data_IF_498513327979
#
_entry.id   IF_498513327979
#
_cell.length_a   1.000
_cell.length_b   1.000
_cell.length_c   1.000
_cell.angle_alpha   90.00
_cell.angle_beta   90.00
_cell.angle_gamma   90.00
#
_symmetry.space_group_name_H-M   'P 1'
#
loop_
_entity.id
_entity.type
_entity.pdbx_description
1 polymer ?
#
# COMPACT_ATOMS: atom_id res chain seq x y z
N UNK A 1 21.63 -0.33 -1.28
CA UNK A 1 21.36 -0.81 0.09
C UNK A 1 22.61 -0.85 1.05
N UNK A 2 23.92 -0.45 0.61
CA UNK A 2 24.87 -0.57 1.66
C UNK A 2 24.93 0.73 1.95
N UNK A 3 24.46 2.14 1.72
CA UNK A 3 24.52 3.11 1.42
C UNK A 3 23.11 3.00 2.56
N UNK A 4 22.62 2.64 2.90
CA UNK A 4 21.15 2.79 3.62
C UNK A 4 21.61 2.11 4.78
N UNK A 5 22.27 0.70 5.01
CA UNK A 5 22.75 0.20 5.87
C UNK A 5 24.22 1.15 7.07
N UNK A 6 24.56 2.23 5.79
CA UNK A 6 26.29 2.76 6.61
C UNK A 6 24.97 4.16 7.23
N UNK A 7 24.16 4.17 6.22
CA UNK A 7 23.23 5.98 6.76
C UNK A 7 22.51 5.68 8.26
N UNK A 8 22.93 4.44 8.91
CA UNK A 8 21.56 4.39 10.08
C UNK A 8 20.30 4.10 9.94
N UNK A 9 19.77 4.90 8.68
CA UNK A 9 18.41 5.91 8.60
C UNK A 9 17.36 4.54 7.86
N UNK A 10 17.42 2.94 8.22
CA UNK A 10 16.62 2.24 7.58
C UNK A 10 15.08 1.84 7.71
N UNK A 11 14.61 2.82 8.14
CA UNK A 11 13.18 2.96 8.07
C UNK A 11 13.23 4.37 8.65
N UNK A 12 12.11 5.37 8.04
CA UNK A 12 11.60 6.92 8.19
C UNK A 12 10.11 6.78 7.89
N UNK A 13 9.11 6.81 8.97
CA UNK A 13 8.12 6.72 8.73
C UNK A 13 7.44 8.40 7.71
N UNK A 14 8.89 9.22 7.80
CA UNK A 14 8.56 10.64 7.19
C UNK A 14 8.47 10.39 5.61
N UNK A 15 8.74 9.33 4.89
CA UNK A 15 8.66 9.63 3.52
C UNK A 15 9.96 9.98 2.90
N UNK A 16 10.31 9.80 3.34
CA UNK A 16 11.80 10.42 2.92
C UNK A 16 12.91 9.92 1.82
N UNK A 17 13.99 10.50 1.58
CA UNK A 17 15.13 9.70 0.77
C UNK A 17 14.58 8.80 -0.40
N UNK A 18 15.28 7.57 -0.01
CA UNK A 18 14.61 6.08 -1.25
C UNK A 18 13.48 5.89 -1.33
N UNK A 19 12.94 6.02 -0.01
CA UNK A 19 10.83 6.08 -0.56
C UNK A 19 10.37 6.64 -1.26
N UNK A 20 10.70 8.15 -0.94
CA UNK A 20 10.34 8.82 -1.51
C UNK A 20 10.88 9.03 -3.18
N UNK A 21 11.80 8.76 -3.44
CA UNK A 21 12.34 8.28 -4.39
C UNK A 21 11.49 7.07 -5.72
N UNK A 22 11.11 6.44 -4.78
CA UNK A 22 10.82 5.29 -5.34
C UNK A 22 9.24 5.48 -5.68
N UNK A 23 8.67 6.22 -4.51
CA UNK A 23 6.79 6.99 -5.27
C UNK A 23 7.42 7.51 -6.01
N UNK A 24 7.83 8.39 -6.42
CA UNK A 24 8.20 9.66 -7.17
C UNK A 24 8.39 8.66 -9.04
N UNK A 25 9.00 7.63 -8.89
CA UNK A 25 9.50 6.59 -10.20
C UNK A 25 8.52 5.61 -10.10
N UNK A 26 7.55 4.87 -9.35
CA UNK A 26 6.34 4.15 -9.59
C UNK A 26 5.16 5.23 -10.13
N UNK A 27 4.74 6.27 -9.71
CA UNK A 27 3.93 6.64 -9.79
C UNK A 27 3.98 7.21 -11.37
N UNK A 28 5.10 7.69 -12.17
CA UNK A 28 5.09 8.00 -13.02
C UNK A 28 5.06 6.64 -14.05
N UNK A 29 5.35 5.31 -13.39
CA UNK A 29 5.55 4.53 -13.90
C UNK A 29 3.76 4.00 -14.24
N UNK A 30 3.30 4.03 -13.28
CA UNK A 30 1.89 3.83 -13.23
C UNK A 30 1.15 5.01 -14.10
N UNK A 31 1.56 5.80 -14.08
CA UNK A 31 0.50 7.30 -14.43
C UNK A 31 -0.48 7.82 -13.27
N UNK A 32 0.36 7.84 -12.73
CA UNK A 32 -1.12 7.82 -11.44
C UNK A 32 -0.99 9.17 -10.88
N UNK A 33 -1.95 9.71 -10.32
CA UNK A 33 -1.90 11.23 -9.14
C UNK A 33 -1.11 11.12 -8.64
N UNK A 34 -0.99 9.67 -7.69
CA UNK A 34 0.04 9.85 -6.43
C UNK A 34 0.58 8.44 -6.36
N UNK A 35 1.58 8.34 -5.33
CA UNK A 35 1.93 6.68 -5.02
C UNK A 35 2.74 6.70 -3.28
N UNK A 36 1.79 5.43 -2.68
CA UNK A 36 2.35 5.29 -1.09
C UNK A 36 2.93 4.27 -1.37
N UNK A 37 4.42 4.14 -0.84
CA UNK A 37 4.81 3.01 -0.82
C UNK A 37 4.50 2.81 0.66
N UNK A 38 4.27 0.99 0.79
CA UNK A 38 4.16 0.37 2.41
C UNK A 38 4.71 -1.22 1.59
N UNK A 39 4.34 -1.45 3.11
CA UNK A 39 5.48 -3.25 3.57
C UNK A 39 4.93 -4.48 2.47
N UNK A 40 3.63 -4.21 2.32
CA UNK A 40 3.57 -5.39 1.30
C UNK A 40 1.91 -5.03 0.30
N UNK A 41 1.81 -5.64 -0.48
CA UNK A 41 0.31 -5.54 -0.73
C UNK A 41 -0.97 -5.67 -0.07
N UNK A 42 -0.94 -6.63 1.08
CA UNK A 42 -1.77 -6.95 1.53
C UNK A 42 -2.30 -5.52 2.29
N UNK A 43 -1.26 -4.99 3.31
CA UNK A 43 -1.17 -3.72 3.32
C UNK A 43 -1.22 -2.32 2.23
N UNK A 44 -1.58 -2.29 1.08
CA UNK A 44 -1.95 -1.35 0.28
C UNK A 44 -3.53 -1.93 -0.13
N UNK A 45 -3.72 -2.63 0.18
CA UNK A 45 -5.04 -3.17 -0.12
C UNK A 45 -6.20 -2.84 1.32
N UNK A 46 -5.66 -3.17 2.44
CA UNK A 46 -6.05 -2.63 3.90
C UNK A 46 -5.92 -1.13 3.77
N UNK A 47 -4.93 -0.37 3.26
CA UNK A 47 -4.80 1.24 3.42
C UNK A 47 -6.24 1.47 2.66
N UNK A 48 -5.73 1.23 1.25
CA UNK A 48 -6.93 1.60 -0.12
C UNK A 48 -8.54 1.35 0.20
N UNK A 49 -8.45 0.34 1.04
CA UNK A 49 -10.17 0.33 1.48
C UNK A 49 -10.21 0.87 2.47
N UNK A 50 -9.73 1.49 3.83
CA UNK A 50 -9.46 1.68 5.04
C UNK A 50 -10.38 3.83 4.50
N UNK A 51 -9.90 3.90 3.48
CA UNK A 51 -10.35 5.29 3.06
C UNK A 51 -12.25 5.13 2.53
N UNK A 52 -12.13 3.93 2.32
CA UNK A 52 -13.64 3.92 2.09
C UNK A 52 -14.57 3.55 2.79
N UNK A 53 -15.70 4.14 3.37
CA UNK A 53 -16.65 3.62 4.34
C UNK A 53 -17.68 2.35 3.28
N UNK A 54 -17.20 1.66 4.37
CA UNK A 54 -17.36 -0.24 3.41
C UNK A 54 -18.98 -0.39 4.74
N UNK A 55 -18.83 0.01 5.71
CA UNK A 55 -19.90 -0.89 6.28
C UNK A 55 -21.21 -0.87 5.63
N UNK A 56 -21.88 -2.20 5.87
CA UNK A 56 -23.34 -2.29 5.37
C UNK A 56 -22.94 -2.40 3.46
N UNK A 57 -22.01 -2.36 3.31
CA UNK A 57 -21.48 -2.49 1.51
C UNK A 57 -21.26 -4.11 1.06
N UNK A 58 -21.87 -4.07 -0.33
CA UNK A 58 -21.34 -5.59 -0.67
C UNK A 58 -19.84 -5.59 -1.69
N UNK A 59 -18.93 -5.92 -1.62
CA UNK A 59 -17.39 -5.72 -2.69
C UNK A 59 -17.52 -7.40 -3.46
N UNK A 60 -17.74 -6.74 -4.64
CA UNK A 60 -17.41 -7.94 -5.83
C UNK A 60 -16.02 -8.73 -5.55
N UNK A 61 -15.93 -9.77 -5.35
CA UNK A 61 -14.56 -10.15 -5.34
C UNK A 61 -14.64 -11.32 -6.62
N UNK A 62 -13.47 -11.86 -7.02
CA UNK A 62 -12.97 -12.82 -7.70
C UNK A 62 -12.89 -14.05 -6.66
N UNK A 63 -13.64 -15.25 -6.76
CA UNK A 63 -13.66 -16.13 -6.00
C UNK A 63 -12.32 -17.26 -5.77
N UNK A 64 -11.34 -16.75 -7.30
CA UNK A 64 -9.98 -17.62 -7.48
C UNK A 64 -9.01 -15.88 -7.13
N UNK A 65 -8.82 -15.87 -6.19
CA UNK A 65 -8.06 -14.99 -5.62
C UNK A 65 -6.82 -15.10 -4.20
N UNK A 66 -5.54 -14.79 -4.21
CA UNK A 66 -5.55 -15.09 -2.96
C UNK A 66 -6.07 -14.09 -1.85
N UNK A 67 -6.27 -14.48 -0.25
CA UNK A 67 -6.72 -14.78 0.44
C UNK A 67 -6.42 -12.91 0.54
N UNK A 68 -5.55 -12.13 0.76
CA UNK A 68 -5.89 -10.70 0.89
C UNK A 68 -6.53 -9.76 0.38
N UNK A 69 -7.31 -10.25 -0.97
CA UNK A 69 -8.38 -9.14 -1.49
C UNK A 69 -9.81 -9.43 -0.73
N UNK A 70 -10.01 -10.58 0.33
CA UNK A 70 -10.86 -10.74 1.02
C UNK A 70 -10.41 -10.19 2.12
N UNK A 71 -9.26 -10.88 3.15
CA UNK A 71 -9.40 -10.27 4.53
C UNK A 71 -9.49 -8.67 4.42
N UNK A 72 -8.61 -7.83 3.03
CA UNK A 72 -8.78 -6.85 3.26
C UNK A 72 -10.18 -5.88 3.34
N UNK A 73 -11.08 -6.36 2.76
CA UNK A 73 -12.58 -5.94 2.71
C UNK A 73 -13.17 -6.30 4.20
N UNK A 74 -12.80 -7.54 4.61
CA UNK A 74 -13.46 -7.73 6.22
C UNK A 74 -12.89 -7.10 7.31
N UNK A 75 -11.52 -6.47 7.20
CA UNK A 75 -10.71 -5.77 8.14
C UNK A 75 -11.20 -4.42 8.01
N UNK A 76 -11.88 -4.08 6.85
CA UNK A 76 -12.06 -2.52 6.84
C UNK A 76 -13.81 -2.22 7.04
N UNK A 77 -14.89 -3.25 7.78
CA UNK A 77 -15.88 -3.45 8.06
C UNK A 77 -16.94 -3.64 6.64
N UNK A 78 -16.49 -3.79 5.45
CA UNK A 78 -16.99 -4.68 4.32
C UNK A 78 -16.95 -6.42 4.75
#
# INVERSE_FOLDING_TARGET
>A
VLEVLHSGNWASGSGKGNVKKFENSFQKYTNSNDCVAVNSGTAALNVALSLLDLKNKHVILPSMSFVSTANAVILNGG
#
